data_IF_144501821465
#
_entry.id   IF_144501821465
#
_cell.length_a   1.000
_cell.length_b   1.000
_cell.length_c   1.000
_cell.angle_alpha   90.00
_cell.angle_beta   90.00
_cell.angle_gamma   90.00
#
_symmetry.space_group_name_H-M   'P 1'
#
loop_
_entity.id
_entity.type
_entity.pdbx_description
1 polymer ?
#
# COMPACT_ATOMS: atom_id res chain seq x y z
N UNK A 1 3.09 -27.86 -6.17
CA UNK A 1 1.71 -27.53 -6.50
C UNK A 1 2.38 -26.09 -7.46
N UNK A 2 1.40 -26.68 -8.45
CA UNK A 2 2.01 -26.06 -9.92
C UNK A 2 0.92 -24.58 -9.56
N UNK A 3 2.24 -23.90 -10.64
CA UNK A 3 2.68 -22.26 -10.74
C UNK A 3 0.97 -21.73 -11.11
N UNK A 4 0.69 -22.57 -12.05
CA UNK A 4 -0.95 -22.25 -12.39
C UNK A 4 -1.81 -22.42 -11.59
N UNK A 5 -1.94 -23.44 -10.80
CA UNK A 5 -3.01 -23.85 -9.70
C UNK A 5 -3.02 -23.38 -8.69
N UNK A 6 -2.11 -22.75 -8.09
CA UNK A 6 -2.00 -21.68 -7.03
C UNK A 6 -2.57 -20.44 -7.36
N UNK A 7 -2.28 -20.18 -8.88
CA UNK A 7 -3.40 -18.89 -9.14
C UNK A 7 -4.25 -19.16 -9.54
N UNK A 8 -4.92 -19.66 -10.05
CA UNK A 8 -6.48 -20.27 -10.10
C UNK A 8 -6.97 -20.18 -8.45
N UNK A 9 -6.25 -20.74 -7.61
CA UNK A 9 -6.93 -20.70 -6.19
C UNK A 9 -6.93 -19.43 -5.26
N UNK A 10 -5.72 -18.48 -5.72
CA UNK A 10 -5.74 -17.13 -5.48
C UNK A 10 -6.97 -16.29 -6.00
N UNK A 11 -7.31 -16.42 -7.24
CA UNK A 11 -8.71 -15.66 -8.11
C UNK A 11 -9.49 -16.41 -7.37
N UNK A 12 -9.80 -17.66 -6.85
CA UNK A 12 -10.90 -18.10 -6.18
C UNK A 12 -11.09 -17.90 -4.75
N UNK A 13 -10.25 -17.46 -4.12
CA UNK A 13 -10.32 -16.94 -2.91
C UNK A 13 -10.62 -15.44 -2.68
N UNK A 14 -9.97 -14.71 -3.83
CA UNK A 14 -10.44 -13.29 -3.93
C UNK A 14 -11.74 -13.55 -4.01
N UNK A 15 -12.40 -13.99 -5.30
CA UNK A 15 -14.06 -13.71 -5.11
C UNK A 15 -14.77 -13.99 -3.68
N UNK A 16 -14.08 -14.78 -2.60
CA UNK A 16 -14.70 -14.69 -1.72
C UNK A 16 -14.71 -13.56 -0.92
N UNK A 17 -13.49 -12.65 -0.72
CA UNK A 17 -13.38 -11.78 0.50
C UNK A 17 -13.90 -10.43 -0.61
N UNK A 18 -14.91 -10.51 -1.89
CA UNK A 18 -15.61 -9.56 -2.19
C UNK A 18 -17.24 -9.61 -1.08
N UNK A 19 -17.33 -9.95 -0.53
CA UNK A 19 -17.85 -9.30 0.43
C UNK A 19 -17.51 -8.35 1.43
N UNK A 20 -15.62 -8.71 1.61
CA UNK A 20 -15.54 -7.57 2.35
C UNK A 20 -14.90 -6.37 1.79
N UNK A 21 -14.48 -6.36 0.66
CA UNK A 21 -13.65 -5.60 -0.16
C UNK A 21 -14.40 -5.36 -1.25
N UNK A 22 -14.49 -3.90 -1.71
CA UNK A 22 -14.62 -3.19 -2.68
C UNK A 22 -14.02 -4.02 -4.27
N UNK A 23 -13.89 -4.81 -5.19
CA UNK A 23 -12.94 -5.07 -6.37
C UNK A 23 -13.79 -4.74 -7.49
N UNK A 24 -13.08 -3.61 -8.56
CA UNK A 24 -12.83 -3.64 -9.74
C UNK A 24 -12.91 -4.16 -10.43
N UNK A 25 -12.19 -5.50 -10.35
CA UNK A 25 -11.94 -6.09 -11.53
C UNK A 25 -11.85 -7.92 -10.41
N UNK A 26 -10.58 -8.26 -11.12
CA UNK A 26 -10.03 -9.66 -10.46
C UNK A 26 -8.87 -9.12 -9.73
N UNK A 27 -8.96 -10.01 -8.50
CA UNK A 27 -8.25 -9.90 -7.10
C UNK A 27 -7.15 -11.20 -6.98
N UNK A 28 -6.35 -11.22 -6.90
CA UNK A 28 -5.49 -12.52 -6.13
C UNK A 28 -4.87 -12.18 -5.15
N UNK A 29 -5.40 -13.42 -3.80
CA UNK A 29 -5.73 -13.22 -2.90
C UNK A 29 -4.99 -14.62 -2.89
N UNK A 30 -2.99 -14.67 -2.20
CA UNK A 30 -2.69 -15.99 -2.36
C UNK A 30 -2.66 -16.96 -0.83
N UNK A 31 -2.95 -16.22 0.08
CA UNK A 31 -3.43 -17.19 1.57
C UNK A 31 -4.54 -16.11 2.47
N UNK A 32 -4.27 -17.13 3.56
CA UNK A 32 -5.29 -16.19 4.50
C UNK A 32 -4.89 -14.49 4.73
N UNK A 33 -6.25 -13.56 4.71
CA UNK A 33 -5.76 -12.45 5.08
C UNK A 33 -6.86 -11.96 5.97
N UNK A 34 -6.33 -10.75 6.70
CA UNK A 34 -7.29 -10.28 7.94
C UNK A 34 -8.11 -9.27 7.20
N UNK A 35 -9.43 -8.87 7.30
CA UNK A 35 -9.85 -7.95 6.82
C UNK A 35 -10.68 -7.72 7.54
N UNK A 36 -10.96 -5.98 8.26
CA UNK A 36 -11.90 -5.48 9.19
C UNK A 36 -12.08 -3.99 8.73
N UNK A 37 -13.36 -3.92 8.09
CA UNK A 37 -13.83 -2.43 7.50
C UNK A 37 -15.68 -2.03 8.85
N UNK A 38 -15.43 -1.65 9.99
CA UNK A 38 -16.25 -1.33 10.34
C UNK A 38 -16.62 0.58 10.29
N UNK A 39 -18.04 0.80 9.51
CA UNK A 39 -17.70 1.73 9.06
C UNK A 39 -17.09 2.53 8.04
N UNK A 40 -16.38 1.20 7.83
CA UNK A 40 -14.91 1.78 6.56
C UNK A 40 -15.04 1.22 5.23
N UNK A 41 -14.86 1.70 4.43
CA UNK A 41 -14.57 0.74 2.96
C UNK A 41 -13.46 0.74 2.70
N UNK A 42 -13.17 -0.70 1.72
CA UNK A 42 -11.88 -1.21 1.13
C UNK A 42 -11.87 -1.56 -0.32
N UNK A 43 -11.50 -0.70 -1.16
CA UNK A 43 -11.37 -0.98 -2.75
C UNK A 43 -9.96 -1.11 -2.85
N UNK A 44 -10.43 -1.98 -4.02
CA UNK A 44 -9.49 -2.07 -4.79
C UNK A 44 -9.75 -2.59 -6.31
N UNK A 45 -8.71 -1.79 -7.01
CA UNK A 45 -8.40 -1.80 -8.71
C UNK A 45 -8.46 -3.22 -8.81
N UNK A 46 -8.34 -3.11 -10.63
CA UNK A 46 -8.40 -4.32 -11.59
C UNK A 46 -6.44 -5.33 -11.29
N UNK A 47 -6.57 -6.61 -11.27
CA UNK A 47 -4.95 -6.98 -11.10
C UNK A 47 -4.27 -6.99 -9.80
N UNK A 48 -4.87 -6.70 -8.72
CA UNK A 48 -4.08 -6.68 -7.61
C UNK A 48 -3.16 -7.89 -7.23
N UNK A 49 -2.56 -7.80 -6.47
CA UNK A 49 -1.99 -8.91 -5.07
C UNK A 49 -2.39 -8.94 -4.45
N UNK A 50 -3.07 -9.89 -3.34
CA UNK A 50 -3.01 -9.94 -1.83
C UNK A 50 -2.15 -10.51 -1.19
N UNK A 51 -1.06 -11.08 -0.62
CA UNK A 51 -0.25 -12.06 0.15
C UNK A 51 -0.38 -12.44 1.47
N UNK A 52 -0.25 -13.88 1.84
CA UNK A 52 -0.56 -14.43 3.06
C UNK A 52 -0.34 -13.23 4.50
N UNK A 53 -1.42 -13.44 5.54
CA UNK A 53 -1.07 -12.61 6.37
C UNK A 53 -1.57 -11.47 6.81
N UNK A 54 -1.61 -10.29 5.52
CA UNK A 54 -1.86 -9.11 4.95
C UNK A 54 -3.27 -8.81 6.16
N UNK A 55 -2.67 -7.78 6.72
CA UNK A 55 -3.56 -7.07 7.60
C UNK A 55 -4.71 -5.28 7.15
N UNK A 56 -5.82 -5.61 6.82
CA UNK A 56 -6.19 -4.12 6.12
C UNK A 56 -7.20 -4.18 6.98
N UNK A 57 -7.36 -3.13 7.64
CA UNK A 57 -8.08 -2.27 8.50
C UNK A 57 -8.70 -0.63 7.89
N UNK A 58 -9.85 -0.71 8.28
CA UNK A 58 -10.70 0.34 7.72
C UNK A 58 -11.75 0.23 8.55
N UNK A 59 -11.66 1.09 9.42
CA UNK A 59 -12.14 1.18 10.53
C UNK A 59 -12.69 3.31 11.22
N UNK A 60 -13.75 3.39 10.64
CA UNK A 60 -13.99 4.92 11.33
C UNK A 60 -15.01 4.86 12.76
N UNK A 61 -14.15 6.06 13.48
CA UNK A 61 -15.35 6.16 14.80
C UNK A 61 -16.25 6.96 14.38
N UNK A 62 -16.60 7.48 12.96
CA UNK A 62 -17.76 8.20 12.84
C UNK A 62 -18.83 7.28 11.66
N UNK A 63 -19.82 7.01 11.89
CA UNK A 63 -20.79 6.10 10.97
C UNK A 63 -20.74 7.60 9.93
N UNK A 64 -20.83 8.06 9.96
CA UNK A 64 -20.69 9.07 8.86
C UNK A 64 -20.28 10.02 7.77
N UNK A 65 -18.62 9.97 8.52
CA UNK A 65 -17.65 10.17 7.94
C UNK A 65 -16.75 8.96 7.63
N UNK A 66 -16.88 7.77 7.10
CA UNK A 66 -16.75 6.60 7.02
C UNK A 66 -14.47 5.91 6.63
N UNK A 67 -14.06 5.40 7.08
CA UNK A 67 -12.53 5.24 6.60
C UNK A 67 -12.49 5.00 5.31
N UNK A 68 -11.56 5.06 4.65
CA UNK A 68 -11.99 4.85 3.12
C UNK A 68 -10.52 4.39 2.94
N UNK A 69 -9.69 2.69 3.00
CA UNK A 69 -8.71 2.67 1.95
C UNK A 69 -8.84 2.17 0.58
N UNK A 70 -8.05 3.01 -0.37
CA UNK A 70 -8.03 2.77 -1.71
C UNK A 70 -6.78 2.33 -2.19
N UNK A 71 -6.86 1.18 -3.16
CA UNK A 71 -5.76 0.48 -3.64
C UNK A 71 -6.06 0.69 -5.33
N UNK A 72 -4.85 1.32 -6.05
CA UNK A 72 -5.13 1.28 -7.39
C UNK A 72 -4.61 0.01 -8.38
N UNK A 73 -4.85 -0.12 -9.44
CA UNK A 73 -4.80 -0.78 -10.38
C UNK A 73 -3.28 -1.57 -10.36
N UNK A 74 -3.09 -3.21 -10.76
CA UNK A 74 -2.27 -3.79 -10.76
C UNK A 74 -1.10 -3.80 -9.40
N UNK A 75 -1.89 -3.08 -8.23
CA UNK A 75 -0.44 -2.90 -6.97
C UNK A 75 -0.94 -4.07 -6.30
N UNK A 76 0.52 -4.48 -5.57
CA UNK A 76 0.71 -5.62 -4.53
C UNK A 76 0.95 -5.60 -3.12
N UNK A 77 0.29 -6.16 -2.44
CA UNK A 77 0.28 -6.23 -0.83
C UNK A 77 1.44 -6.99 -0.77
N UNK A 78 2.14 -7.55 0.28
CA UNK A 78 2.78 -8.14 0.74
C UNK A 78 2.46 -8.53 2.01
N UNK A 79 3.29 -10.10 2.08
CA UNK A 79 2.97 -10.92 3.19
C UNK A 79 3.38 -10.14 4.89
N UNK A 80 2.56 -9.99 5.50
CA UNK A 80 2.00 -9.71 6.92
C UNK A 80 2.07 -8.25 6.72
N UNK A 81 1.96 -7.64 5.50
CA UNK A 81 1.61 -6.09 5.47
C UNK A 81 0.84 -5.83 6.32
N UNK A 82 0.34 -4.69 7.05
CA UNK A 82 -0.54 -3.86 7.83
C UNK A 82 -0.83 -2.58 7.05
N UNK A 83 -2.39 -2.27 7.14
CA UNK A 83 -2.44 -1.07 6.81
C UNK A 83 -4.20 -0.62 7.57
N UNK A 84 -3.61 0.24 8.75
CA UNK A 84 -4.63 0.65 9.66
C UNK A 84 -4.93 2.01 9.01
N UNK A 85 -6.21 1.98 8.46
CA UNK A 85 -7.04 3.19 7.79
C UNK A 85 -8.21 3.78 8.95
N UNK A 86 -8.18 4.91 9.63
CA UNK A 86 -9.29 5.60 10.48
C UNK A 86 -10.22 6.69 9.45
N UNK A 87 -9.56 7.57 8.87
CA UNK A 87 -9.91 8.11 7.60
C UNK A 87 -9.37 8.25 6.11
N UNK A 88 -8.41 8.21 5.69
CA UNK A 88 -8.25 8.29 4.60
C UNK A 88 -6.55 7.32 4.10
N UNK A 89 -6.76 6.29 3.44
CA UNK A 89 -5.28 6.00 3.15
C UNK A 89 -5.33 5.39 1.42
N UNK A 90 -4.75 6.28 0.48
CA UNK A 90 -4.89 5.89 -0.73
C UNK A 90 -3.21 5.73 -1.73
N UNK A 91 -3.61 4.08 -1.88
CA UNK A 91 -2.57 3.77 -2.52
C UNK A 91 -2.91 3.53 -4.49
N UNK A 92 -2.17 4.16 -5.24
CA UNK A 92 -2.17 4.56 -7.01
C UNK A 92 -1.68 2.89 -7.25
N UNK A 93 -1.54 3.34 -8.60
CA UNK A 93 -1.42 2.10 -9.28
C UNK A 93 -0.10 1.62 -9.45
N UNK A 94 0.17 -0.08 -10.14
CA UNK A 94 1.26 -0.61 -10.18
C UNK A 94 2.65 -0.39 -8.40
N UNK A 95 1.90 -0.03 -7.69
CA UNK A 95 2.58 0.00 -6.51
C UNK A 95 3.01 -1.32 -5.83
N UNK A 96 4.39 -1.32 -5.31
CA UNK A 96 4.80 -2.59 -4.72
C UNK A 96 4.99 -2.14 -3.53
N UNK A 97 4.03 -3.47 -2.62
CA UNK A 97 4.54 -3.03 -0.99
C UNK A 97 5.01 -4.72 -0.71
N UNK A 98 6.41 -4.49 -0.09
CA UNK A 98 7.04 -5.70 0.20
C UNK A 98 6.20 -5.85 1.60
N UNK A 99 7.19 -7.56 2.21
CA UNK A 99 6.30 -8.07 3.32
C UNK A 99 6.96 -7.01 4.88
N UNK A 100 5.95 -7.46 5.70
CA UNK A 100 5.95 -7.00 6.98
C UNK A 100 6.02 -5.13 6.69
N UNK A 101 5.32 -4.77 6.34
CA UNK A 101 5.32 -3.12 6.04
C UNK A 101 4.07 -3.23 6.62
N UNK A 102 4.62 -1.82 7.33
CA UNK A 102 3.27 -0.99 8.57
C UNK A 102 2.96 -0.20 7.65
N UNK A 103 1.98 0.53 7.26
CA UNK A 103 0.77 1.83 6.90
C UNK A 103 -0.02 2.01 7.86
N UNK A 104 0.87 3.08 8.88
CA UNK A 104 -0.10 3.68 10.05
C UNK A 104 -0.62 5.31 10.00
N UNK A 105 -1.75 4.83 9.11
CA UNK A 105 -2.47 6.61 9.20
C UNK A 105 -3.06 7.39 9.92
N UNK A 106 -3.43 6.28 11.48
CA UNK A 106 -3.29 7.20 12.54
C UNK A 106 -2.69 6.33 13.83
N UNK A 107 -2.63 7.56 14.80
CA UNK A 107 -2.20 7.18 16.43
C UNK A 107 -2.46 6.41 16.92
N UNK A 108 -2.73 5.41 17.65
CA UNK A 108 -3.75 4.58 18.07
C UNK A 108 -3.74 4.92 19.98
N UNK A 109 -3.30 5.79 20.80
CA UNK A 109 -3.44 6.54 21.25
C UNK A 109 -2.92 7.42 21.34
N UNK A 110 -3.79 8.59 21.77
CA UNK A 110 -3.40 10.11 22.36
C UNK A 110 -2.61 10.22 23.98
N UNK A 111 -1.55 11.05 23.90
CA UNK A 111 -0.86 11.37 25.00
C UNK A 111 -1.94 12.67 25.68
N UNK A 112 -2.15 12.41 26.58
CA UNK A 112 -2.75 12.66 27.93
C UNK A 112 -4.39 12.49 27.51
N UNK A 113 -4.69 11.71 26.62
CA UNK A 113 -6.32 11.21 27.02
C UNK A 113 -7.24 12.09 25.92
N UNK A 114 -6.72 12.78 24.83
CA UNK A 114 -7.23 13.62 24.04
C UNK A 114 -7.51 12.71 22.62
N UNK A 115 -8.07 13.51 21.51
CA UNK A 115 -8.48 12.75 20.57
C UNK A 115 -7.52 12.19 19.82
N UNK A 116 -7.58 10.75 19.05
CA UNK A 116 -6.64 10.29 18.24
C UNK A 116 -6.74 10.98 17.28
N UNK A 117 -5.34 11.19 16.32
CA UNK A 117 -4.78 12.08 15.38
C UNK A 117 -5.14 10.72 14.64
N UNK A 118 -6.26 11.16 13.20
CA UNK A 118 -5.63 10.93 11.93
C UNK A 118 -5.21 11.88 11.13
N UNK A 119 -4.34 11.04 10.17
CA UNK A 119 -3.77 12.16 8.50
C UNK A 119 -3.39 11.20 7.03
N UNK A 120 -4.19 11.63 6.70
CA UNK A 120 -4.07 10.93 5.26
C UNK A 120 -3.27 10.41 4.68
N UNK A 121 -2.78 9.27 4.24
CA UNK A 121 -1.14 8.64 3.64
C UNK A 121 -1.93 8.69 2.11
N UNK A 122 -1.24 9.06 1.49
CA UNK A 122 -1.35 9.19 -0.04
C UNK A 122 0.16 8.18 -0.56
N UNK A 123 0.05 7.28 -1.19
CA UNK A 123 1.19 6.52 -2.07
C UNK A 123 0.95 6.54 -3.73
N UNK A 124 2.02 7.77 -4.32
CA UNK A 124 1.23 7.84 -5.81
C UNK A 124 1.77 6.23 -6.50
N UNK A 125 1.37 6.46 -7.79
CA UNK A 125 1.55 5.49 -8.59
C UNK A 125 3.54 4.91 -8.58
N UNK A 126 3.99 3.73 -9.09
CA UNK A 126 5.12 3.15 -9.43
C UNK A 126 5.78 3.45 -8.11
N UNK A 127 5.24 3.78 -6.83
CA UNK A 127 6.06 3.59 -5.50
C UNK A 127 6.42 1.91 -5.38
N UNK A 128 7.43 2.00 -5.02
CA UNK A 128 8.05 0.31 -3.91
C UNK A 128 8.50 1.10 -2.86
N UNK A 129 7.83 -0.16 -1.86
CA UNK A 129 7.88 0.21 -0.50
C UNK A 129 8.97 -0.82 -0.09
N UNK A 130 9.73 -0.92 0.36
CA UNK A 130 10.95 -2.25 0.95
C UNK A 130 10.49 -2.64 2.18
N UNK A 131 10.93 -4.21 2.34
CA UNK A 131 10.53 -4.73 3.50
C UNK A 131 10.47 -4.07 4.82
N UNK A 132 9.41 -3.97 5.48
CA UNK A 132 9.58 -3.62 6.83
C UNK A 132 9.80 -2.12 7.11
N UNK A 133 9.86 -1.49 6.03
CA UNK A 133 9.29 -0.29 5.86
C UNK A 133 8.11 0.20 7.16
N UNK A 134 8.02 1.71 7.47
CA UNK A 134 6.87 1.69 8.62
C UNK A 134 6.80 3.34 7.55
N UNK A 135 5.16 3.57 7.47
CA UNK A 135 4.77 5.05 7.07
C UNK A 135 3.80 5.32 7.93
N UNK A 136 4.14 6.18 8.80
CA UNK A 136 3.33 7.09 9.47
C UNK A 136 2.53 8.09 8.91
N UNK A 137 1.58 8.20 9.50
CA UNK A 137 -0.07 9.41 9.03
C UNK A 137 0.56 11.14 8.44
N UNK A 138 -0.20 11.45 7.65
CA UNK A 138 -0.02 12.53 6.86
C UNK A 138 1.34 12.63 5.76
N UNK A 139 1.96 11.65 5.78
CA UNK A 139 2.68 11.30 4.55
C UNK A 139 2.39 11.19 3.44
N UNK A 140 2.68 11.92 2.11
CA UNK A 140 3.09 11.28 0.98
C UNK A 140 3.87 11.21 0.23
N UNK A 141 4.04 10.08 -0.52
CA UNK A 141 5.19 8.98 -0.94
C UNK A 141 4.66 9.92 -2.68
N UNK A 142 5.65 10.39 -2.96
CA UNK A 142 5.70 10.86 -4.26
C UNK A 142 5.88 9.67 -5.34
N UNK A 143 5.27 9.82 -7.14
CA UNK A 143 5.68 9.14 -7.95
C UNK A 143 6.47 8.47 -8.29
N UNK A 144 6.90 7.00 -8.53
CA UNK A 144 8.01 6.57 -8.80
C UNK A 144 9.30 6.03 -7.68
N UNK A 145 8.81 6.40 -6.44
CA UNK A 145 9.88 7.15 -5.39
C UNK A 145 10.00 5.34 -4.70
N UNK A 146 11.25 4.99 -4.44
CA UNK A 146 11.32 3.78 -3.74
C UNK A 146 11.95 4.28 -2.29
N UNK A 147 11.06 3.80 -1.71
CA UNK A 147 11.00 3.42 0.32
C UNK A 147 11.92 2.45 0.63
N UNK A 148 13.46 1.95 1.04
CA UNK A 148 14.18 1.02 1.64
C UNK A 148 13.88 0.49 2.74
N UNK A 149 14.22 -0.43 3.20
CA UNK A 149 14.11 -1.88 3.41
C UNK A 149 14.23 -0.97 5.15
N UNK A 150 13.19 -1.38 6.36
CA UNK A 150 12.99 -1.29 7.88
C UNK A 150 13.15 0.63 7.39
N UNK A 151 12.57 1.17 6.51
CA UNK A 151 12.76 3.22 6.67
C UNK A 151 11.33 3.05 7.43
N UNK A 152 11.72 4.17 8.14
CA UNK A 152 10.57 4.91 9.10
C UNK A 152 10.26 6.24 8.12
N UNK A 153 9.36 5.92 8.06
CA UNK A 153 9.00 7.76 6.98
C UNK A 153 7.70 8.39 7.30
N UNK A 154 8.60 9.70 8.16
CA UNK A 154 7.96 10.45 8.77
C UNK A 154 7.46 12.09 8.54
N UNK A 155 7.84 12.18 7.04
CA UNK A 155 7.65 13.22 6.33
C UNK A 155 7.27 12.82 4.87
N UNK A 156 6.86 13.76 4.01
CA UNK A 156 6.55 13.52 2.49
C UNK A 156 7.91 13.33 1.82
N UNK A 157 7.86 12.56 0.87
CA UNK A 157 9.03 11.82 0.20
C UNK A 157 8.51 12.70 -0.94
N UNK A 158 9.49 13.39 -2.02
CA UNK A 158 9.03 13.73 -3.30
C UNK A 158 9.20 12.59 -4.04
N UNK A 159 8.74 12.96 -5.66
CA UNK A 159 8.45 11.78 -6.79
C UNK A 159 10.03 11.48 -7.57
N UNK A 160 10.32 10.22 -7.67
CA UNK A 160 11.38 10.08 -8.11
C UNK A 160 12.58 9.80 -7.35
N UNK A 161 12.33 9.55 -5.80
CA UNK A 161 13.33 9.93 -4.67
C UNK A 161 13.47 8.46 -4.20
N UNK A 162 14.79 7.96 -3.93
CA UNK A 162 15.04 6.98 -2.67
C UNK A 162 15.30 7.66 -1.40
N UNK A 163 14.64 6.76 -0.66
CA UNK A 163 14.00 7.55 0.70
C UNK A 163 14.69 6.43 2.07
N UNK A 164 15.46 6.46 2.98
CA UNK A 164 16.09 5.07 3.51
C UNK A 164 16.19 5.89 5.40
N UNK A 165 16.41 5.10 6.18
CA UNK A 165 16.70 5.33 7.40
C UNK A 165 15.81 5.30 8.20
N UNK A 166 15.97 5.30 9.61
CA UNK A 166 14.70 6.53 10.94
C UNK A 166 15.47 7.07 11.33
N UNK A 167 14.83 8.36 11.52
CA UNK A 167 13.87 8.19 10.92
C UNK A 167 14.37 8.19 9.15
N UNK A 168 13.22 8.00 7.88
CA UNK A 168 13.78 8.42 6.40
C UNK A 168 14.17 9.20 5.97
N UNK A 169 15.04 9.77 5.14
CA UNK A 169 15.33 11.49 4.31
C UNK A 169 15.90 10.59 2.88
N UNK A 170 15.92 11.59 2.19
CA UNK A 170 15.95 11.51 0.36
C UNK A 170 17.22 11.42 0.31
N UNK A 171 17.91 10.39 -0.08
CA UNK A 171 19.15 9.93 -0.74
C UNK A 171 19.37 10.41 -1.68
N UNK A 172 18.49 10.39 -2.80
CA UNK A 172 19.16 10.48 -4.01
C UNK A 172 17.87 10.28 -4.99
N UNK A 173 17.81 10.89 -6.31
CA UNK A 173 17.26 10.78 -7.05
C UNK A 173 16.85 9.02 -7.98
N UNK A 174 16.07 8.64 -8.31
CA UNK A 174 15.48 7.08 -9.25
C UNK A 174 14.66 7.50 -10.30
N UNK A 175 14.95 6.44 -10.46
CA UNK A 175 14.11 6.15 -11.52
C UNK A 175 13.09 5.25 -11.29
N UNK A 176 11.54 5.02 -12.05
CA UNK A 176 10.72 4.58 -11.24
C UNK A 176 11.45 2.39 -11.53
N UNK A 177 11.27 1.78 -10.51
CA UNK A 177 11.43 0.53 -10.60
C UNK A 177 10.89 -0.54 -11.43
N UNK A 178 9.82 0.26 -12.29
CA UNK A 178 9.12 -0.19 -13.27
C UNK A 178 9.98 -0.15 -14.60
N UNK A 179 10.97 0.98 -14.57
CA UNK A 179 11.33 1.20 -15.62
C UNK A 179 11.01 2.39 -16.50
N UNK A 180 11.85 3.73 -16.99
CA UNK A 180 10.84 4.72 -17.82
C UNK A 180 10.72 3.81 -19.64
N UNK A 181 9.73 3.59 -20.17
CA UNK A 181 8.94 3.15 -21.43
C UNK A 181 10.06 4.18 -22.38
N UNK A 182 10.59 5.15 -22.12
CA UNK A 182 11.33 5.87 -23.19
C UNK A 182 12.92 5.65 -22.86
N UNK A 183 13.65 4.81 -22.33
CA UNK A 183 14.96 4.27 -22.77
C UNK A 183 15.03 3.46 -24.30
N UNK A 184 13.94 2.58 -23.83
CA UNK A 184 14.00 1.41 -25.58
C UNK A 184 14.22 2.41 -26.82
N UNK A 185 14.12 3.72 -27.04
CA UNK A 185 14.46 4.25 -28.07
C UNK A 185 15.69 4.97 -28.13
N UNK A 186 16.35 5.16 -27.03
CA UNK A 186 17.81 6.26 -27.18
C UNK A 186 19.13 5.27 -27.05
N UNK A 187 18.98 3.94 -26.63
CA UNK A 187 19.87 2.63 -26.85
C UNK A 187 19.68 1.90 -28.21
N UNK A 188 19.20 2.30 -28.94
CA UNK A 188 18.83 1.69 -29.76
C UNK A 188 19.74 2.66 -31.31
N UNK A 189 19.86 4.01 -31.19
CA UNK A 189 20.76 4.80 -31.52
C UNK A 189 22.08 5.22 -31.76
N UNK A 190 22.83 4.09 -30.99
CA UNK A 190 23.96 4.33 -30.80
C UNK A 190 24.57 2.86 -30.97
#
# INVERSE_FOLDING_TARGET
>A
MNETLTKIFAYVRGLWYRRKIKMAGLVKVFGRINVRNSHGTINFGKRCSIYPGAKLVSNSRSKEKGAVLTVGDCSSIGDRTQIQCRDRVTIGNNVLIAWDVNILEHDFHSPGGGDVVAQPIVIEDEVWIGVRAIILKGVTIGKGSIIGAGAVVTKDVPPYTFAGGNPAKNVKKVKSWMGSSDETEAQAAE
#
